data_IF_896496162958
#
_entry.id   IF_896496162958
#
_cell.length_a   1.000
_cell.length_b   1.000
_cell.length_c   1.000
_cell.angle_alpha   90.00
_cell.angle_beta   90.00
_cell.angle_gamma   90.00
#
_symmetry.space_group_name_H-M   'P 1'
#
loop_
_entity.id
_entity.type
_entity.pdbx_description
1 polymer ?
#
# COMPACT_ATOMS: atom_id res chain seq x y z
N UNK A 1 -11.30 25.13 -2.16
CA UNK A 1 -11.00 23.46 -1.64
C UNK A 1 -9.81 22.90 -2.24
N UNK A 2 -8.53 23.10 -1.99
CA UNK A 2 -7.17 21.85 -3.40
C UNK A 2 -7.75 20.65 -3.48
N UNK A 3 -7.98 20.26 -4.76
CA UNK A 3 -7.99 18.89 -5.17
C UNK A 3 -6.41 18.20 -4.54
N UNK A 4 -6.91 17.41 -3.86
CA UNK A 4 -5.66 16.17 -3.74
C UNK A 4 -5.26 15.19 -4.10
N UNK A 5 -4.43 14.92 -5.01
CA UNK A 5 -3.92 13.70 -5.95
C UNK A 5 -2.80 12.68 -4.50
N UNK A 6 -3.14 11.67 -4.26
CA UNK A 6 -2.49 11.12 -3.28
C UNK A 6 -2.14 9.41 -4.25
N UNK A 7 -0.97 9.49 -3.78
CA UNK A 7 -0.50 8.10 -4.53
C UNK A 7 -0.92 7.18 -3.54
N UNK A 8 -0.74 5.72 -3.63
CA UNK A 8 -0.97 4.50 -3.27
C UNK A 8 -0.52 4.28 -2.23
N UNK A 9 1.10 4.59 -2.10
CA UNK A 9 1.73 4.12 -0.45
C UNK A 9 1.18 5.34 0.92
N UNK A 10 0.57 6.69 0.43
CA UNK A 10 -0.29 7.46 1.84
C UNK A 10 -1.40 6.47 2.15
N UNK A 11 -2.27 6.52 0.98
CA UNK A 11 -3.63 5.50 1.44
C UNK A 11 -3.10 3.99 2.06
N UNK A 12 -2.54 3.49 1.75
CA UNK A 12 -2.13 1.81 1.95
C UNK A 12 -1.79 2.04 3.57
N UNK A 13 -0.71 2.82 3.98
CA UNK A 13 -0.62 3.18 5.67
C UNK A 13 -1.65 3.56 6.00
N UNK A 14 -2.45 4.29 5.71
CA UNK A 14 -3.85 4.65 6.47
C UNK A 14 -5.06 3.65 6.47
N UNK A 15 -4.79 2.67 4.96
CA UNK A 15 -5.50 1.09 5.48
C UNK A 15 -4.90 0.87 6.94
N UNK A 16 -3.71 0.66 6.63
CA UNK A 16 -2.81 -0.22 7.81
C UNK A 16 -3.07 0.00 9.27
N UNK A 17 -3.44 1.09 9.11
CA UNK A 17 -3.03 1.92 10.95
C UNK A 17 -4.78 2.18 10.48
N UNK A 18 -5.73 1.70 10.40
CA UNK A 18 -7.13 1.73 10.60
C UNK A 18 -7.69 3.88 10.62
N UNK A 19 -7.06 4.30 9.98
CA UNK A 19 -6.96 5.66 10.08
C UNK A 19 -7.09 6.42 8.61
N UNK A 20 -7.78 5.55 7.58
CA UNK A 20 -8.47 6.14 6.26
C UNK A 20 -9.35 7.31 6.57
N UNK A 21 -10.23 6.96 7.21
CA UNK A 21 -11.45 8.03 7.60
C UNK A 21 -10.78 9.52 7.92
N UNK A 22 -9.26 9.75 8.36
CA UNK A 22 -8.98 11.00 8.44
C UNK A 22 -8.95 11.89 7.34
N UNK A 23 -9.12 11.12 5.89
CA UNK A 23 -8.58 12.26 4.44
C UNK A 23 -9.92 12.65 4.24
N UNK A 24 -11.49 12.17 4.32
CA UNK A 24 -12.87 13.00 4.08
C UNK A 24 -12.51 13.77 5.62
N UNK A 25 -12.26 13.88 6.36
CA UNK A 25 -12.06 14.60 7.65
C UNK A 25 -11.42 16.08 7.68
N UNK A 26 -10.02 15.52 6.95
CA UNK A 26 -9.27 16.92 6.59
C UNK A 26 -9.60 17.15 5.28
N UNK A 27 -10.23 16.96 4.42
CA UNK A 27 -9.96 17.44 3.04
C UNK A 27 -11.47 17.62 2.04
N UNK A 28 -12.67 17.04 3.19
CA UNK A 28 -13.69 16.57 2.54
C UNK A 28 -14.06 15.54 1.95
N UNK A 29 -14.44 15.92 0.19
CA UNK A 29 -14.26 15.04 -0.69
C UNK A 29 -12.94 14.06 -1.39
N UNK A 30 -12.60 12.60 -1.12
CA UNK A 30 -11.43 12.29 -1.60
C UNK A 30 -12.36 11.51 -2.78
N UNK A 31 -11.44 11.67 -3.97
CA UNK A 31 -12.01 11.04 -4.82
C UNK A 31 -10.60 9.76 -5.32
N UNK A 32 -10.65 8.33 -5.20
CA UNK A 32 -10.06 7.59 -5.01
C UNK A 32 -9.99 6.91 -6.26
N UNK A 33 -8.62 6.90 -7.49
CA UNK A 33 -8.50 6.58 -8.51
C UNK A 33 -9.13 4.51 -8.09
N UNK A 34 -9.94 4.16 -9.34
CA UNK A 34 -9.99 2.20 -9.25
C UNK A 34 -8.91 1.95 -9.29
N UNK A 35 -7.90 2.17 -9.78
CA UNK A 35 -6.52 1.01 -9.92
C UNK A 35 -6.33 1.28 -7.99
N UNK A 36 -6.23 2.78 -7.48
CA UNK A 36 -5.58 2.61 -6.06
C UNK A 36 -6.78 1.69 -4.88
N UNK A 37 -7.81 1.42 -5.54
CA UNK A 37 -8.78 0.77 -4.78
C UNK A 37 -8.43 -0.78 -4.86
N UNK A 38 -8.40 -1.30 -6.03
CA UNK A 38 -7.71 -2.58 -6.86
C UNK A 38 -6.56 -2.77 -5.74
N UNK A 39 -5.80 -2.15 -5.88
CA UNK A 39 -4.42 -2.35 -4.95
C UNK A 39 -4.65 -2.25 -3.75
N UNK A 40 -5.57 -1.20 -3.12
CA UNK A 40 -5.77 -2.01 -1.36
C UNK A 40 -6.75 -3.33 -1.42
N UNK A 41 -7.55 -3.74 -2.31
CA UNK A 41 -7.71 -4.97 -1.90
C UNK A 41 -6.79 -6.14 -2.26
N UNK A 42 -5.65 -6.15 -3.08
CA UNK A 42 -4.81 -6.51 -3.14
C UNK A 42 -3.64 -7.17 -2.20
N UNK A 43 -3.81 -5.34 -1.17
CA UNK A 43 -2.93 -5.96 0.25
C UNK A 43 -0.94 -5.92 -0.15
N UNK A 44 -0.97 -4.94 -1.30
CA UNK A 44 0.48 -5.18 -1.40
C UNK A 44 1.66 -4.78 -0.56
N UNK A 45 2.31 -6.16 -0.37
CA UNK A 45 3.47 -6.05 0.26
C UNK A 45 4.67 -5.52 -0.51
N UNK A 46 5.18 -5.84 -1.70
CA UNK A 46 5.70 -5.69 -2.30
C UNK A 46 7.25 -4.13 -2.01
N UNK A 47 6.52 -3.54 -1.83
CA UNK A 47 6.90 -1.36 -1.65
C UNK A 47 6.75 -1.69 -0.17
N UNK A 48 6.72 -2.53 0.60
CA UNK A 48 7.24 -2.58 2.38
C UNK A 48 8.50 -3.47 2.21
N UNK A 49 8.40 -4.64 0.97
CA UNK A 49 9.88 -5.61 1.01
C UNK A 49 11.22 -4.53 0.58
N UNK A 50 10.75 -3.53 -0.34
CA UNK A 50 11.63 -2.99 -1.26
C UNK A 50 11.95 -1.65 -0.28
N UNK A 51 11.36 -1.20 0.57
CA UNK A 51 11.67 -0.05 1.77
C UNK A 51 12.61 -0.71 2.65
N UNK A 52 12.23 -2.32 2.99
CA UNK A 52 13.05 -2.98 4.64
C UNK A 52 14.64 -3.38 3.70
N UNK A 53 14.34 -3.60 2.29
CA UNK A 53 15.87 -3.73 1.95
C UNK A 53 16.53 -2.49 1.45
N UNK A 54 16.17 -1.33 1.59
CA UNK A 54 16.28 0.09 1.35
C UNK A 54 16.97 0.39 2.45
N UNK A 55 16.18 -0.23 3.50
CA UNK A 55 16.92 -0.01 5.16
C UNK A 55 18.05 -0.52 5.67
N UNK A 56 18.57 -2.09 4.84
CA UNK A 56 19.08 -2.60 5.32
C UNK A 56 19.24 -4.09 5.50
N UNK A 57 17.54 -3.93 6.15
CA UNK A 57 17.08 -5.33 6.67
C UNK A 57 16.89 -6.47 5.14
N UNK A 58 18.21 -7.02 5.34
CA UNK A 58 18.27 -8.30 4.12
C UNK A 58 17.10 -9.45 4.67
N UNK A 59 15.73 -9.32 3.47
CA UNK A 59 15.04 -10.79 3.55
C UNK A 59 15.94 -11.54 2.31
N UNK A 60 16.14 -13.02 2.49
CA UNK A 60 16.38 -13.87 1.60
C UNK A 60 15.98 -14.01 0.77
N UNK A 61 16.08 -14.26 -0.92
CA UNK A 61 15.15 -14.41 -1.82
C UNK A 61 13.67 -15.34 -1.75
N UNK A 62 13.97 -16.30 -0.86
CA UNK A 62 12.80 -17.48 -0.76
C UNK A 62 11.96 -16.61 0.32
N UNK A 63 12.44 -15.96 0.95
CA UNK A 63 11.15 -15.36 1.78
C UNK A 63 10.69 -14.01 1.16
N UNK A 64 11.58 -13.68 0.57
CA UNK A 64 10.52 -12.04 -0.41
C UNK A 64 9.34 -13.11 -1.10
N UNK A 65 9.78 -14.02 -1.97
CA UNK A 65 9.42 -14.83 -2.94
C UNK A 65 7.89 -15.14 -2.28
N UNK A 66 7.69 -15.89 -0.98
CA UNK A 66 7.25 -16.80 -0.16
C UNK A 66 6.05 -15.50 0.15
N UNK A 67 6.55 -14.26 0.58
CA UNK A 67 5.52 -13.55 1.51
C UNK A 67 4.49 -12.64 -0.06
N UNK A 68 5.88 -12.93 -0.78
CA UNK A 68 4.85 -11.76 -2.40
C UNK A 68 3.53 -13.25 -2.67
N UNK A 69 3.87 -14.12 -3.20
CA UNK A 69 2.79 -15.44 -3.13
C UNK A 69 1.40 -15.53 -2.10
N UNK A 70 1.68 -15.20 -0.56
CA UNK A 70 0.94 -15.68 0.37
C UNK A 70 0.55 -14.32 0.24
N UNK A 71 0.73 -12.77 -0.02
CA UNK A 71 0.31 -11.81 -0.38
C UNK A 71 -0.98 -12.04 -2.03
N UNK A 72 -0.56 -12.03 -2.46
CA UNK A 72 -1.34 -12.93 -4.15
C UNK A 72 -0.63 -11.71 -4.76
N UNK A 73 0.76 -11.54 -4.67
CA UNK A 73 1.37 -10.41 -5.73
C UNK A 73 1.67 -11.23 -6.47
N UNK A 74 2.42 -12.60 -6.67
CA UNK A 74 2.80 -13.37 -7.37
C UNK A 74 1.73 -14.59 -7.89
N UNK A 75 1.68 -14.54 -9.00
CA UNK A 75 1.16 -15.75 -9.38
C UNK A 75 1.63 -16.35 -9.83
N UNK A 76 2.00 -17.86 -9.12
CA UNK A 76 3.16 -18.85 -9.20
C UNK A 76 2.85 -20.31 -9.14
#
# INVERSE_FOLDING_TARGET
MPNVIADTSPIQYLYQTNLLDLLPQLYGSVIVPQAVANELAAGIVAPILDKLDALGFRLDYSTRMAVLKLAGELSG
#
